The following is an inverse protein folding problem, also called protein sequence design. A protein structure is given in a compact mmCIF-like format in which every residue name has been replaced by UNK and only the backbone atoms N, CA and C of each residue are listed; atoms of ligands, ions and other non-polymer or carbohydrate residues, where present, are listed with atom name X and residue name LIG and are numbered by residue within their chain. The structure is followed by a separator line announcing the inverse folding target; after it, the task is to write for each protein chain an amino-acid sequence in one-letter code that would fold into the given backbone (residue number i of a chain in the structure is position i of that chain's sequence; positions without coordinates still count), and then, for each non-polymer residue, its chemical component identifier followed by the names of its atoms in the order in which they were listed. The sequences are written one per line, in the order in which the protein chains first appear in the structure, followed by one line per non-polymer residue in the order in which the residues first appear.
data_IF_658151241768
#
_entry.id   IF_658151241768
#
_cell.length_a   1.000
_cell.length_b   1.000
_cell.length_c   1.000
_cell.angle_alpha   90.00
_cell.angle_beta   90.00
_cell.angle_gamma   90.00
#
_symmetry.space_group_name_H-M   'P 1'
#
loop_
_entity.id
_entity.type
_entity.pdbx_description
1 polymer ?
#
# COMPACT_ATOMS: atom_id res chain seq x y z
N UNK A 1 -11.23 11.66 -33.96
CA UNK A 1 -10.94 10.66 -33.19
C UNK A 1 -10.31 11.16 -32.19
N UNK A 2 -10.89 11.31 -31.01
CA UNK A 2 -9.77 10.91 -29.97
C UNK A 2 -10.23 9.75 -28.80
N UNK A 3 -9.57 9.45 -28.73
CA UNK A 3 -8.84 8.20 -27.86
C UNK A 3 -8.78 8.43 -26.70
N UNK A 4 -10.06 8.02 -25.83
CA UNK A 4 -10.28 8.22 -24.29
C UNK A 4 -9.09 6.96 -23.64
N UNK A 5 -8.23 7.22 -23.18
CA UNK A 5 -6.88 6.57 -22.49
C UNK A 5 -7.66 6.47 -21.10
N UNK A 6 -8.09 5.03 -20.92
CA UNK A 6 -8.99 4.55 -20.10
C UNK A 6 -7.90 4.39 -19.11
N UNK A 7 -8.10 5.73 -17.48
CA UNK A 7 -7.09 5.14 -16.52
C UNK A 7 -7.37 3.55 -15.75
N UNK A 8 -6.27 2.80 -15.57
CA UNK A 8 -6.77 1.54 -14.74
C UNK A 8 -7.19 1.75 -13.79
N UNK A 9 -8.68 1.26 -13.63
CA UNK A 9 -9.32 1.20 -12.71
C UNK A 9 -8.62 0.40 -11.56
N UNK A 10 -7.81 0.53 -10.34
CA UNK A 10 -7.44 -0.04 -9.52
C UNK A 10 -8.52 -1.48 -9.20
N UNK A 11 -7.74 -2.47 -9.24
CA UNK A 11 -8.12 -3.45 -9.28
C UNK A 11 -8.69 -3.72 -7.74
N UNK A 12 -10.24 -3.99 -7.61
CA UNK A 12 -10.74 -4.39 -6.38
C UNK A 12 -9.98 -5.83 -6.11
N UNK A 13 -8.99 -5.49 -4.83
CA UNK A 13 -8.56 -6.73 -4.16
C UNK A 13 -10.10 -7.85 -3.69
N UNK A 14 -9.72 -9.04 -4.08
CA UNK A 14 -10.50 -10.28 -3.71
C UNK A 14 -10.26 -10.33 -2.58
N UNK A 15 -10.58 -10.34 -1.43
CA UNK A 15 -10.54 -10.35 -0.05
C UNK A 15 -10.13 -11.71 0.77
N UNK A 16 -9.15 -11.80 1.30
CA UNK A 16 -8.66 -12.41 2.44
C UNK A 16 -8.97 -12.19 3.49
N UNK A 17 -10.15 -13.36 4.43
CA UNK A 17 -11.04 -12.68 5.67
C UNK A 17 -10.58 -12.09 6.52
N UNK A 18 -11.34 -11.43 7.50
CA UNK A 18 -11.01 -11.12 8.97
C UNK A 18 -11.00 -10.33 9.63
N UNK A 19 -11.26 -8.91 9.98
CA UNK A 19 -11.25 -8.55 11.42
C UNK A 19 -10.66 -7.52 11.58
N UNK A 20 -9.26 -7.50 11.42
CA UNK A 20 -8.55 -6.99 12.06
C UNK A 20 -8.10 -5.55 11.74
N UNK A 21 -8.33 -5.24 10.62
CA UNK A 21 -7.54 -4.16 9.56
C UNK A 21 -7.81 -3.12 10.04
N UNK A 22 -9.23 -2.46 11.16
CA UNK A 22 -9.60 -1.34 11.02
C UNK A 22 -9.25 -0.40 11.96
N UNK A 23 -8.09 -1.03 12.97
CA UNK A 23 -7.62 -0.41 14.41
C UNK A 23 -6.51 0.65 13.91
N UNK A 24 -5.85 0.35 12.98
CA UNK A 24 -4.29 0.88 12.63
C UNK A 24 -4.13 1.60 11.42
N UNK A 25 -4.68 1.79 10.45
CA UNK A 25 -4.79 3.09 9.10
C UNK A 25 -6.08 2.83 8.75
N UNK A 26 -6.37 4.18 8.32
CA UNK A 26 -7.44 4.94 7.95
C UNK A 26 -6.99 5.27 6.42
N UNK A 27 -8.08 4.50 5.72
CA UNK A 27 -7.60 4.58 4.16
C UNK A 27 -7.82 5.87 3.87
N UNK A 28 -8.99 6.68 3.90
CA UNK A 28 -9.25 7.95 3.86
C UNK A 28 -8.00 8.90 3.82
N UNK A 29 -7.49 8.57 5.19
CA UNK A 29 -6.15 9.44 5.38
C UNK A 29 -5.24 9.33 3.94
N UNK A 30 -4.85 8.18 3.98
CA UNK A 30 -3.96 7.83 3.05
C UNK A 30 -4.35 8.73 1.33
N UNK A 31 -5.48 8.30 1.19
CA UNK A 31 -6.22 9.01 -0.05
C UNK A 31 -5.91 10.66 -0.27
N UNK A 32 -6.16 10.79 1.25
CA UNK A 32 -6.16 13.05 0.89
C UNK A 32 -4.65 12.59 1.02
N UNK A 33 -3.50 12.01 1.40
CA UNK A 33 -2.03 12.14 1.25
C UNK A 33 -1.68 11.78 -0.11
N UNK A 34 -2.24 11.11 -0.85
CA UNK A 34 -1.85 10.99 -2.50
C UNK A 34 -2.71 11.94 -3.20
N UNK A 35 -3.90 12.67 -2.45
CA UNK A 35 -4.37 13.86 -3.46
C UNK A 35 -3.65 15.00 -3.40
N UNK A 36 -3.51 15.17 -2.24
CA UNK A 36 -2.38 16.56 -1.41
C UNK A 36 -0.72 16.36 -2.37
N UNK A 37 0.02 14.94 -2.39
CA UNK A 37 0.96 15.11 -3.02
C UNK A 37 0.99 14.79 -4.55
N UNK A 38 -0.35 14.70 -5.45
CA UNK A 38 -0.49 14.79 -6.86
C UNK A 38 -0.75 16.20 -7.41
N UNK A 39 -1.23 16.98 -6.35
CA UNK A 39 -1.28 18.34 -6.76
C UNK A 39 0.13 19.44 -6.45
N UNK A 40 1.07 18.89 -5.66
CA UNK A 40 2.36 19.28 -5.56
C UNK A 40 3.37 19.09 -6.64
N UNK A 41 4.00 20.40 -7.51
CA UNK A 41 4.45 20.21 -8.36
C UNK A 41 5.86 20.14 -7.84
N UNK A 42 7.22 19.46 -8.21
CA UNK A 42 8.47 19.23 -7.97
C UNK A 42 9.27 20.23 -6.92
N UNK A 43 9.28 21.64 -7.18
CA UNK A 43 9.49 22.17 -6.44
C UNK A 43 8.61 23.14 -5.70
N UNK A 44 7.45 22.88 -5.95
CA UNK A 44 6.19 23.17 -4.30
C UNK A 44 6.38 23.48 -3.36
N UNK A 45 6.23 24.25 -2.60
CA UNK A 45 6.29 24.03 -0.88
C UNK A 45 4.78 23.46 -0.66
N UNK A 46 4.92 23.18 0.78
CA UNK A 46 3.47 22.85 1.41
C UNK A 46 3.55 23.56 2.17
N UNK A 47 2.16 24.55 2.08
CA UNK A 47 1.52 25.40 3.34
C UNK A 47 0.96 24.63 4.39
N UNK A 48 2.00 24.38 5.42
CA UNK A 48 1.88 23.84 6.64
C UNK A 48 0.61 24.37 7.57
N UNK A 49 -0.84 23.95 7.19
CA UNK A 49 -2.17 24.61 7.50
C UNK A 49 -2.20 23.44 9.19
N UNK A 50 -2.91 23.55 9.94
CA UNK A 50 -3.07 22.36 11.18
C UNK A 50 -3.77 21.44 10.35
N UNK A 51 -4.76 21.53 9.78
CA UNK A 51 -5.29 20.33 9.21
C UNK A 51 -4.38 19.21 8.27
N UNK A 52 -3.61 20.24 7.77
CA UNK A 52 -2.43 19.67 7.14
C UNK A 52 -1.31 18.67 7.80
N UNK A 53 -0.56 19.16 9.05
CA UNK A 53 -0.14 19.49 10.26
C UNK A 53 -0.65 17.67 11.21
N UNK A 54 -2.36 17.67 11.67
CA UNK A 54 -2.97 16.19 11.85
C UNK A 54 -2.73 15.74 11.34
N UNK A 55 -3.13 15.58 9.76
CA UNK A 55 -2.99 14.62 8.65
C UNK A 55 -1.14 13.80 8.80
N UNK A 56 -0.55 14.87 8.34
CA UNK A 56 0.33 14.38 8.18
C UNK A 56 1.40 13.24 9.44
N UNK A 57 1.05 13.79 10.51
CA UNK A 57 0.82 13.53 11.82
C UNK A 57 0.64 12.20 11.89
N UNK A 58 -0.92 11.73 11.61
CA UNK A 58 -1.56 10.58 11.77
C UNK A 58 -0.89 9.43 10.98
N UNK A 59 -0.56 10.17 9.84
CA UNK A 59 -0.29 8.94 8.55
C UNK A 59 1.25 8.54 8.66
N UNK A 60 1.88 9.52 9.25
CA UNK A 60 3.30 9.14 9.65
C UNK A 60 4.07 7.94 9.89
N UNK A 61 3.33 6.92 11.37
CA UNK A 61 3.59 5.40 11.99
C UNK A 61 3.03 4.48 10.61
N UNK A 62 1.98 4.63 9.87
CA UNK A 62 1.24 4.07 9.16
C UNK A 62 2.35 3.72 8.10
N UNK A 63 3.24 4.82 7.65
CA UNK A 63 3.97 4.49 6.94
C UNK A 63 5.40 4.63 7.12
N UNK A 64 6.00 4.25 8.21
CA UNK A 64 7.00 3.99 9.20
C UNK A 64 7.81 4.90 9.60
N UNK A 65 7.29 5.80 9.27
CA UNK A 65 8.36 7.28 9.90
C UNK A 65 7.80 7.34 11.06
N UNK A 66 8.90 7.91 11.92
CA UNK A 66 8.80 8.45 13.66
C UNK A 66 7.84 9.67 13.79
N UNK A 67 6.79 9.97 14.63
CA UNK A 67 6.30 11.21 15.15
C UNK A 67 7.37 12.17 14.82
N UNK A 68 8.37 11.78 15.44
CA UNK A 68 9.32 13.22 15.80
C UNK A 68 9.93 13.57 14.28
N UNK A 69 10.29 12.59 13.53
CA UNK A 69 10.66 12.56 12.23
C UNK A 69 9.76 13.66 11.40
N UNK A 70 8.21 13.09 11.51
CA UNK A 70 6.97 14.17 11.16
C UNK A 70 7.18 15.48 11.37
N UNK A 71 7.43 15.63 12.69
CA UNK A 71 6.96 16.90 13.82
C UNK A 71 8.26 17.98 13.29
N UNK A 72 9.28 17.13 12.82
CA UNK A 72 10.78 18.26 12.58
C UNK A 72 10.27 18.60 11.22
N UNK A 73 10.28 17.79 10.20
CA UNK A 73 9.71 18.27 8.76
C UNK A 73 8.79 19.04 8.86
N UNK A 74 7.90 19.30 9.33
CA UNK A 74 6.54 20.13 9.74
C UNK A 74 6.90 21.46 10.18
N UNK A 75 8.23 21.82 10.42
CA UNK A 75 8.31 23.08 10.61
C UNK A 75 9.05 24.00 9.73
N UNK A 76 8.65 23.75 8.58
CA UNK A 76 9.21 24.64 7.49
C UNK A 76 8.65 24.34 5.80
N UNK A 77 8.00 24.81 4.94
CA UNK A 77 6.88 24.19 4.08
C UNK A 77 8.04 23.40 2.85
N UNK A 78 9.32 24.09 2.58
CA UNK A 78 9.99 22.94 2.40
C UNK A 78 10.59 21.56 2.80
N UNK A 79 10.64 21.38 4.10
CA UNK A 79 10.57 20.49 4.34
C UNK A 79 9.32 19.07 4.61
N UNK A 80 8.12 19.89 5.00
CA UNK A 80 6.94 19.55 4.46
C UNK A 80 6.22 18.54 3.55
N UNK A 81 6.56 19.35 2.69
CA UNK A 81 7.06 18.78 0.81
C UNK A 81 7.79 17.70 1.11
N UNK A 82 8.83 17.59 1.16
CA UNK A 82 9.68 16.75 1.11
C UNK A 82 8.83 15.00 1.80
N UNK A 83 8.15 16.14 3.17
CA UNK A 83 7.74 14.68 3.73
C UNK A 83 6.72 13.88 3.43
N UNK A 84 5.69 14.96 2.72
CA UNK A 84 4.33 14.61 2.21
C UNK A 84 4.50 13.50 0.93
N UNK A 85 6.19 14.12 0.11
CA UNK A 85 6.16 13.27 -1.09
C UNK A 85 6.69 11.65 -0.54
N UNK A 86 7.25 11.82 0.54
CA UNK A 86 8.31 10.85 1.33
C UNK A 86 6.61 9.71 1.44
N UNK A 87 5.91 10.24 1.92
CA UNK A 87 4.85 9.58 2.61
C UNK A 87 4.28 9.24 1.26
N UNK A 88 3.79 9.80 -0.35
CA UNK A 88 3.23 8.83 -1.12
C UNK A 88 4.42 7.92 -1.82
N UNK A 89 5.26 8.53 -1.67
CA UNK A 89 6.44 7.39 -2.47
C UNK A 89 5.91 5.85 -1.66
N UNK A 90 6.02 6.06 0.16
CA UNK A 90 6.13 5.00 0.33
C UNK A 90 4.66 3.92 -0.08
N UNK A 91 3.49 4.50 0.51
CA UNK A 91 2.16 4.56 -0.08
C UNK A 91 1.99 3.53 -1.83
N UNK A 92 2.60 4.06 -2.22
CA UNK A 92 2.86 4.22 -4.14
C UNK A 92 3.52 2.52 -3.95
N UNK A 93 4.64 2.88 -3.98
CA UNK A 93 5.60 1.72 -4.31
C UNK A 93 5.29 0.49 -3.26
N UNK A 94 4.83 0.49 -2.23
CA UNK A 94 4.70 -0.31 -1.41
C UNK A 94 3.53 -1.06 -2.07
N UNK A 95 2.70 -0.27 -2.65
CA UNK A 95 1.10 -1.30 -3.13
C UNK A 95 1.18 -1.92 -4.24
N UNK A 96 2.11 -1.04 -4.96
CA UNK A 96 2.59 -1.69 -6.33
C UNK A 96 3.69 -3.04 -6.28
N UNK A 97 4.29 -2.67 -5.02
CA UNK A 97 5.44 -3.93 -5.11
C UNK A 97 4.77 -5.37 -4.42
N UNK A 98 3.92 -5.21 -3.67
CA UNK A 98 2.76 -6.00 -2.90
C UNK A 98 1.76 -6.75 -4.38
N UNK A 99 1.16 -6.17 -5.00
CA UNK A 99 0.21 -5.83 -5.88
C UNK A 99 1.20 -7.15 -7.02
N UNK A 100 1.59 -6.85 -7.48
CA UNK A 100 3.06 -7.50 -8.56
C UNK A 100 3.83 -8.49 -7.59
N UNK A 101 4.01 -9.03 -6.85
CA UNK A 101 4.06 -9.97 -6.01
C UNK A 101 3.20 -11.33 -5.89
N UNK A 102 1.93 -10.57 -5.69
CA UNK A 102 0.27 -11.57 -5.42
C UNK A 102 -0.11 -11.97 -6.51
N UNK A 103 0.38 -11.37 -7.61
CA UNK A 103 -0.11 -11.60 -9.07
C UNK A 103 1.05 -12.92 -9.42
N UNK A 104 2.08 -12.58 -9.68
CA UNK A 104 3.39 -13.75 -9.52
C UNK A 104 3.05 -14.87 -8.69
N UNK A 105 3.02 -14.59 -7.25
CA UNK A 105 2.86 -15.70 -6.49
C UNK A 105 1.60 -16.61 -6.74
N UNK A 106 0.41 -16.18 -7.34
CA UNK A 106 -0.64 -16.65 -7.30
C UNK A 106 -0.31 -17.53 -8.94
N UNK A 107 0.38 -16.84 -9.86
CA UNK A 107 0.53 -17.95 -10.91
C UNK A 107 1.45 -19.05 -10.96
N UNK A 108 2.48 -18.65 -10.11
CA UNK A 108 3.94 -20.34 -9.85
C UNK A 108 2.36 -21.40 -9.10
N UNK A 109 2.12 -20.42 -8.17
CA UNK A 109 0.85 -21.75 -7.15
C UNK A 109 -0.12 -22.17 -8.69
N UNK A 110 -0.42 -21.54 -9.13
CA UNK A 110 -1.38 -22.59 -10.09
C UNK A 110 -0.50 -23.42 -11.02
N UNK A 111 0.49 -23.41 -11.52
CA UNK A 111 1.68 -24.37 -12.14
C UNK A 111 2.30 -25.25 -10.61
N UNK A 112 1.39 -25.41 -9.75
CA UNK A 112 2.12 -25.86 -8.68
C UNK A 112 3.72 -25.83 -8.16
N UNK A 113 4.22 -24.36 -8.36
CA UNK A 113 5.76 -23.81 -7.60
C UNK A 113 5.60 -23.34 -6.57
N UNK A 114 4.64 -23.81 -5.82
CA UNK A 114 4.90 -22.97 -4.61
C UNK A 114 6.22 -22.68 -3.71
N UNK A 115 7.00 -23.38 -4.20
CA UNK A 115 8.52 -23.02 -3.64
C UNK A 115 8.73 -21.39 -4.48
N UNK A 116 9.07 -21.46 -5.64
CA UNK A 116 8.82 -20.12 -6.22
C UNK A 116 7.57 -19.04 -6.32
N UNK A 117 6.51 -19.75 -5.53
CA UNK A 117 5.48 -18.24 -5.23
C UNK A 117 5.75 -17.61 -3.92
N UNK A 118 6.30 -18.46 -2.93
CA UNK A 118 7.16 -18.13 -1.59
C UNK A 118 7.72 -17.22 -1.75
N UNK A 119 8.85 -17.77 -2.68
CA UNK A 119 10.57 -17.07 -3.25
C UNK A 119 9.46 -15.65 -3.24
N UNK A 120 8.82 -15.33 -4.47
CA UNK A 120 8.57 -14.06 -4.82
C UNK A 120 7.93 -13.14 -3.96
N UNK A 121 7.07 -14.01 -3.01
CA UNK A 121 6.71 -13.05 -1.88
C UNK A 121 7.54 -12.91 -0.53
N UNK A 122 8.85 -13.82 -0.29
CA UNK A 122 9.60 -13.38 0.61
C UNK A 122 10.36 -12.01 -0.09
N UNK A 123 10.94 -12.08 -0.95
CA UNK A 123 11.59 -11.15 -1.75
C UNK A 123 10.78 -9.76 -1.60
N UNK A 124 9.58 -9.40 -1.57
CA UNK A 124 9.03 -8.55 -1.43
C UNK A 124 8.60 -8.12 0.12
N UNK A 125 8.58 -9.07 1.00
CA UNK A 125 8.74 -8.55 1.90
C UNK A 125 10.23 -8.15 2.45
N UNK A 126 11.64 -8.73 2.22
CA UNK A 126 12.85 -8.23 2.42
C UNK A 126 12.75 -6.59 2.57
N UNK A 127 12.44 -6.10 1.60
CA UNK A 127 12.59 -5.21 1.34
C UNK A 127 11.04 -3.82 1.61
N UNK A 128 10.02 -4.24 2.16
CA UNK A 128 9.11 -3.75 2.79
C UNK A 128 8.88 -3.35 4.04
N UNK A 129 8.99 -1.43 4.44
CA UNK A 129 8.93 -0.99 5.33
C UNK A 129 8.09 -0.53 6.38
N UNK A 130 6.87 -0.59 5.10
CA UNK A 130 5.63 -0.30 5.45
C UNK A 130 4.81 -1.03 6.48
N UNK A 131 4.15 -1.36 7.74
CA UNK A 131 3.44 -2.15 8.34
C UNK A 131 2.62 -2.82 7.97
N UNK A 132 1.79 -1.87 7.15
CA UNK A 132 0.40 -2.47 6.57
C UNK A 132 0.62 -3.03 5.44
N UNK A 133 1.78 -2.93 4.72
CA UNK A 133 2.21 -3.78 3.51
C UNK A 133 2.79 -5.28 4.41
N UNK A 134 4.03 -5.34 4.98
CA UNK A 134 4.53 -6.40 5.85
C UNK A 134 3.38 -7.35 5.84
N UNK A 135 2.45 -6.79 6.67
CA UNK A 135 1.53 -7.62 7.09
C UNK A 135 0.62 -8.20 6.21
N UNK A 136 0.08 -7.75 5.16
CA UNK A 136 0.12 -8.41 4.48
C UNK A 136 0.55 -9.30 3.12
N UNK A 137 1.85 -9.23 3.39
CA UNK A 137 3.08 -10.23 2.52
C UNK A 137 2.89 -11.22 3.61
N UNK A 138 2.91 -11.45 4.91
CA UNK A 138 2.83 -12.38 5.86
C UNK A 138 1.55 -12.95 5.54
N UNK A 139 0.47 -12.46 5.67
CA UNK A 139 -1.02 -12.88 5.29
C UNK A 139 -0.91 -13.81 3.89
N UNK A 140 -0.31 -13.48 3.20
CA UNK A 140 -0.49 -14.11 1.90
C UNK A 140 0.95 -15.48 1.27
N UNK A 141 1.96 -14.94 2.66
CA UNK A 141 2.59 -16.00 2.77
C UNK A 141 2.14 -17.32 3.57
N UNK A 142 1.23 -17.00 4.73
CA UNK A 142 1.08 -18.35 5.00
C UNK A 142 -0.53 -19.07 4.12
N UNK A 143 -0.95 -18.01 3.03
CA UNK A 143 -2.17 -18.42 2.29
C UNK A 143 -1.38 -19.75 1.11
N UNK A 144 0.26 -19.59 0.59
CA UNK A 144 1.13 -19.97 -0.35
C UNK A 144 0.83 -21.52 -0.13
N UNK A 145 0.83 -22.02 1.23
CA UNK A 145 0.79 -23.45 1.65
C UNK A 145 -0.70 -24.18 2.20
N UNK A 146 -1.50 -23.03 1.88
CA UNK A 146 -3.06 -23.35 2.28
C UNK A 146 -3.71 -24.09 1.31
N UNK A 147 -4.03 -25.50 1.00
CA UNK A 147 -4.86 -26.10 0.03
C UNK A 147 -5.35 -25.02 -0.20
N UNK A 148 -5.62 -25.50 -1.81
CA UNK A 148 -7.02 -24.21 -2.44
C UNK A 148 -8.02 -24.89 -1.89
N UNK A 149 -8.79 -24.26 -0.94
CA UNK A 149 -10.22 -24.39 -0.94
C UNK A 149 -10.78 -24.74 -2.19
N UNK A 150 -11.25 -26.16 -2.41
CA UNK A 150 -12.47 -26.74 -3.44
C UNK A 150 -13.50 -26.59 -3.19
N UNK A 151 -13.98 -25.09 -2.93
CA UNK A 151 -15.22 -24.83 -2.40
C UNK A 151 -15.48 -23.41 -3.35
N UNK A 152 -15.46 -24.00 -4.74
CA UNK A 152 -16.53 -24.01 -5.88
C UNK A 152 -17.11 -24.90 -6.36
N UNK A 153 -17.82 -25.49 -4.89
CA UNK A 153 -18.92 -26.30 -5.42
C UNK A 153 -20.08 -25.69 -6.13
N UNK A 154 -20.23 -25.69 -7.20
CA UNK A 154 -22.08 -25.74 -7.54
C UNK A 154 -22.93 -24.66 -6.40
N UNK A 155 -22.71 -23.64 -7.45
CA UNK A 155 -24.17 -22.89 -6.64
C UNK A 155 -24.38 -22.54 -8.29
N UNK A 156 -24.90 -23.46 -8.88
CA UNK A 156 -26.13 -23.48 -9.56
C UNK A 156 -26.84 -22.67 -10.22
N UNK A 157 -27.50 -23.02 -11.17
CA UNK A 157 -28.92 -22.89 -11.67
C UNK A 157 -29.53 -21.78 -13.00
#
# INVERSE_FOLDING_TARGET
MHGTLQRPTCMAFRAVPSGAWRARMNPGDWDRVRFLAGQLSDDGELPVTEEVRELLLRVAPDVALTPEEARRALNAPNTAAALLREMHHRIRDGSRRLSRALVESHKLKQTGDFAAAREVLNRAAAVEIVPFYQEQVRIALDHVDAPEDDNQTDSDA
#
